data_IF_692183136118
#
_entry.id   IF_692183136118
#
_cell.length_a   1.000
_cell.length_b   1.000
_cell.length_c   1.000
_cell.angle_alpha   90.00
_cell.angle_beta   90.00
_cell.angle_gamma   90.00
#
_symmetry.space_group_name_H-M   'P 1'
#
loop_
_entity.id
_entity.type
_entity.pdbx_description
1 polymer ?
#
# COMPACT_ATOMS: atom_id res chain seq x y z
N UNK A 1 -14.79 -7.23 0.12
CA UNK A 1 -14.10 -7.59 -1.22
C UNK A 1 -15.03 -8.86 -2.12
N UNK A 2 -14.91 -8.07 -3.28
CA UNK A 2 -16.16 -8.89 -4.18
C UNK A 2 -15.77 -10.18 -4.70
N UNK A 3 -16.69 -11.12 -4.73
CA UNK A 3 -16.17 -12.39 -5.27
C UNK A 3 -15.18 -12.60 -6.40
N UNK A 4 -15.55 -11.49 -7.18
CA UNK A 4 -14.66 -11.65 -8.29
C UNK A 4 -13.22 -11.85 -8.34
N UNK A 5 -12.74 -10.87 -6.43
CA UNK A 5 -11.68 -11.28 -6.39
C UNK A 5 -10.89 -12.33 -5.94
N UNK A 6 -11.93 -12.64 -4.81
CA UNK A 6 -11.45 -14.33 -4.62
C UNK A 6 -11.11 -15.38 -5.58
N UNK A 7 -11.73 -15.13 -6.89
CA UNK A 7 -11.58 -16.21 -7.53
C UNK A 7 -10.54 -15.80 -8.59
N UNK A 8 -9.97 -14.68 -8.88
CA UNK A 8 -9.06 -14.08 -9.35
C UNK A 8 -7.75 -14.21 -8.91
N UNK A 9 -7.91 -14.53 -7.22
CA UNK A 9 -6.82 -14.72 -6.38
C UNK A 9 -6.67 -15.92 -6.19
N UNK A 10 -7.68 -17.28 -6.59
CA UNK A 10 -6.97 -18.24 -6.86
C UNK A 10 -6.78 -19.21 -8.07
N UNK A 11 -7.53 -18.52 -9.09
CA UNK A 11 -6.98 -18.45 -10.39
C UNK A 11 -5.48 -17.88 -10.36
N UNK A 12 -5.30 -17.01 -10.22
CA UNK A 12 -3.94 -16.38 -10.76
C UNK A 12 -3.02 -16.03 -9.53
N UNK A 13 -3.11 -16.34 -7.91
CA UNK A 13 -2.27 -16.63 -7.35
C UNK A 13 -1.65 -17.54 -7.27
N UNK A 14 -1.41 -18.88 -7.24
CA UNK A 14 -0.59 -19.94 -8.01
C UNK A 14 0.50 -19.44 -8.94
N UNK A 15 -0.06 -18.71 -9.84
CA UNK A 15 0.91 -18.28 -11.38
C UNK A 15 1.84 -17.37 -10.90
N UNK A 16 1.25 -16.39 -9.94
CA UNK A 16 2.12 -15.09 -8.72
C UNK A 16 3.24 -15.72 -8.37
N UNK A 17 2.73 -16.46 -7.51
CA UNK A 17 3.66 -17.59 -6.37
C UNK A 17 5.04 -18.23 -7.45
N UNK A 18 4.32 -18.57 -8.32
CA UNK A 18 5.44 -19.09 -9.28
C UNK A 18 6.39 -18.48 -10.32
N UNK A 19 5.84 -17.19 -10.47
CA UNK A 19 6.83 -16.54 -11.32
C UNK A 19 7.48 -15.56 -10.40
N UNK A 20 7.06 -14.83 -8.64
CA UNK A 20 7.50 -14.21 -8.12
C UNK A 20 7.56 -15.01 -6.75
N UNK A 21 8.32 -16.33 -6.48
CA UNK A 21 8.22 -16.71 -5.19
C UNK A 21 8.78 -15.61 -3.90
N UNK A 22 7.94 -16.43 -2.98
CA UNK A 22 8.15 -15.19 -1.66
C UNK A 22 7.98 -15.17 -0.45
N UNK A 23 8.98 -14.64 0.38
CA UNK A 23 8.69 -14.68 1.75
C UNK A 23 8.22 -13.48 2.01
N UNK A 24 7.46 -14.00 3.14
CA UNK A 24 6.64 -12.61 3.98
C UNK A 24 6.57 -13.08 5.17
N UNK A 25 6.89 -11.83 6.11
CA UNK A 25 7.47 -11.32 7.00
C UNK A 25 6.19 -10.69 8.27
N UNK A 26 5.88 -10.73 8.95
CA UNK A 26 4.72 -10.00 10.03
C UNK A 26 3.82 -9.67 9.62
N UNK A 27 3.48 -10.67 9.03
CA UNK A 27 1.88 -10.54 8.88
C UNK A 27 0.93 -10.25 10.26
N UNK A 28 1.27 -11.46 11.12
CA UNK A 28 0.72 -10.94 12.14
C UNK A 28 0.31 -9.68 12.80
N UNK A 29 1.36 -8.41 12.42
CA UNK A 29 1.27 -7.02 13.02
C UNK A 29 0.31 -6.77 11.95
N UNK A 30 -0.35 -6.86 11.48
CA UNK A 30 -1.80 -6.25 10.66
C UNK A 30 -3.20 -6.54 11.11
N UNK A 31 -3.73 -5.63 11.57
CA UNK A 31 -4.45 -5.10 12.85
C UNK A 31 -6.27 -5.79 12.30
N UNK A 32 -6.59 -6.21 12.68
CA UNK A 32 -7.90 -6.83 12.34
C UNK A 32 -8.90 -5.62 11.82
N UNK A 33 -9.38 -5.22 10.78
CA UNK A 33 -10.20 -4.02 10.54
C UNK A 33 -9.40 -2.87 9.78
N UNK A 34 -9.60 -2.18 9.52
CA UNK A 34 -8.93 -0.64 8.52
C UNK A 34 -6.84 -0.40 8.78
N UNK A 35 -6.69 -0.49 7.81
CA UNK A 35 -5.42 -0.34 8.32
C UNK A 35 -4.56 0.58 6.81
N UNK A 36 -4.24 1.57 7.06
CA UNK A 36 -3.00 2.18 5.42
C UNK A 36 -1.37 1.56 5.31
N UNK A 37 -1.93 0.58 4.59
CA UNK A 37 -0.31 0.05 4.31
C UNK A 37 0.73 0.62 3.07
N UNK A 38 1.58 1.45 3.86
CA UNK A 38 2.72 2.00 3.29
C UNK A 38 3.65 1.53 3.00
N UNK A 39 3.82 1.29 1.60
CA UNK A 39 4.98 0.68 0.88
C UNK A 39 5.83 1.34 0.52
N UNK A 40 7.29 0.89 0.04
CA UNK A 40 8.09 1.64 -1.34
C UNK A 40 7.67 1.03 -2.26
N UNK A 41 8.08 1.79 -3.41
CA UNK A 41 7.42 1.80 -5.06
C UNK A 41 8.56 1.98 -5.57
N UNK A 42 8.81 0.17 -6.12
CA UNK A 42 10.06 0.16 -7.12
C UNK A 42 9.39 -0.26 -8.62
N UNK A 43 8.03 -1.14 -8.65
CA UNK A 43 7.63 -1.21 -9.58
C UNK A 43 6.48 -1.46 -10.06
N UNK A 44 5.92 -1.72 -11.60
CA UNK A 44 4.75 -1.86 -11.45
C UNK A 44 4.09 -3.00 -10.61
N UNK A 45 4.59 -4.01 -10.26
CA UNK A 45 4.27 -5.39 -9.85
C UNK A 45 4.28 -5.03 -8.07
N UNK A 46 4.70 -4.13 -7.15
CA UNK A 46 4.39 -3.75 -5.85
C UNK A 46 2.59 -4.26 -5.28
N UNK A 47 1.99 -3.40 -5.96
CA UNK A 47 0.70 -3.57 -5.77
C UNK A 47 0.19 -5.39 -5.66
N UNK A 48 0.66 -5.59 -7.13
CA UNK A 48 -0.56 -7.47 -7.18
C UNK A 48 0.39 -7.70 -6.18
N UNK A 49 1.72 -8.32 -6.14
CA UNK A 49 2.77 -8.91 -5.43
C UNK A 49 2.38 -8.79 -3.61
N UNK A 50 2.10 -7.43 -3.25
CA UNK A 50 1.51 -7.48 -1.97
C UNK A 50 0.42 -7.83 -1.81
N UNK A 51 -0.86 -7.45 -3.24
CA UNK A 51 -2.02 -8.23 -2.60
C UNK A 51 -1.66 -9.56 -2.45
N UNK A 52 -1.32 -10.39 -3.39
CA UNK A 52 -0.87 -11.81 -2.99
C UNK A 52 -0.14 -12.16 -1.80
N UNK A 53 0.20 -11.37 -1.34
CA UNK A 53 1.36 -12.14 -0.20
C UNK A 53 0.18 -11.48 0.86
N UNK A 54 -1.01 -11.34 1.04
CA UNK A 54 -1.71 -10.98 1.99
C UNK A 54 -3.09 -12.07 2.36
N UNK A 55 -3.19 -13.04 3.20
CA UNK A 55 -4.28 -13.51 3.15
C UNK A 55 -5.64 -13.17 2.24
N UNK A 56 -6.07 -14.43 1.51
CA UNK A 56 -7.25 -14.47 0.42
C UNK A 56 -8.43 -13.69 1.17
N UNK A 57 -8.73 -13.36 1.99
CA UNK A 57 -10.10 -12.97 2.90
C UNK A 57 -9.21 -11.83 3.44
N UNK A 58 -8.43 -10.99 3.65
CA UNK A 58 -7.79 -9.74 3.79
C UNK A 58 -8.66 -8.39 2.80
N UNK A 59 -9.23 -7.44 3.64
CA UNK A 59 -10.02 -6.47 2.63
C UNK A 59 -9.10 -5.90 2.45
N UNK A 60 -8.95 -5.96 1.10
CA UNK A 60 -7.76 -5.07 0.35
C UNK A 60 -8.04 -4.43 -0.83
N UNK A 61 -7.68 -3.23 -1.02
CA UNK A 61 -7.59 -2.23 -2.23
C UNK A 61 -6.29 -1.74 -2.43
N UNK A 62 -6.01 -0.79 -3.23
CA UNK A 62 -5.09 0.40 -3.74
C UNK A 62 -5.44 1.63 -4.64
N UNK A 63 -5.18 2.50 -4.44
CA UNK A 63 -5.37 3.31 -5.88
C UNK A 63 -4.38 3.18 -6.35
N UNK A 64 -4.95 3.57 -7.72
CA UNK A 64 -4.29 3.13 -9.04
C UNK A 64 -4.36 5.08 -10.06
N UNK A 65 -3.65 4.66 -11.19
CA UNK A 65 -3.06 6.15 -11.71
C UNK A 65 -4.53 6.16 -12.57
N UNK A 66 -5.12 7.25 -12.72
CA UNK A 66 -6.58 7.44 -13.32
C UNK A 66 -6.34 6.79 -15.10
N UNK A 67 -5.23 7.11 -15.46
CA UNK A 67 -4.93 6.84 -17.05
C UNK A 67 -4.96 5.06 -17.07
N UNK A 68 -4.76 4.16 -16.22
CA UNK A 68 -5.11 3.03 -16.00
C UNK A 68 -6.61 2.70 -16.47
N UNK A 69 -7.21 3.51 -15.81
CA UNK A 69 -8.35 2.95 -16.06
C UNK A 69 -9.35 3.55 -17.25
N UNK A 70 -8.42 4.19 -18.30
CA UNK A 70 -8.82 4.66 -20.10
C UNK A 70 -8.79 3.37 -20.71
N UNK A 71 -7.85 2.37 -20.13
CA UNK A 71 -7.26 1.30 -21.13
C UNK A 71 -8.61 0.54 -20.97
N UNK A 72 -9.26 -0.18 -22.24
CA UNK A 72 -9.66 -0.94 -22.14
C UNK A 72 -9.52 -2.02 -21.89
N UNK A 73 -10.74 -2.81 -20.98
CA UNK A 73 -10.58 -3.96 -20.76
C UNK A 73 -9.80 -3.89 -19.29
N UNK A 74 -8.62 -3.55 -19.16
CA UNK A 74 -7.60 -3.12 -18.11
C UNK A 74 -8.54 -2.21 -16.86
N UNK A 75 -9.82 -1.06 -17.45
CA UNK A 75 -10.17 -0.22 -16.25
C UNK A 75 -11.39 -0.80 -15.81
N UNK A 76 -12.25 -1.97 -16.75
CA UNK A 76 -12.76 -2.67 -16.11
C UNK A 76 -12.31 -3.70 -15.16
N UNK A 77 -11.64 -4.30 -15.63
CA UNK A 77 -11.06 -5.09 -14.04
C UNK A 77 -10.36 -4.77 -13.18
N UNK A 78 -9.85 -3.75 -13.34
CA UNK A 78 -9.36 -2.53 -12.17
C UNK A 78 -10.44 -2.37 -11.18
N UNK A 79 -11.98 -2.06 -11.77
CA UNK A 79 -13.36 -1.51 -10.84
C UNK A 79 -13.22 -3.00 -10.35
N UNK A 80 -13.49 -4.43 -10.73
CA UNK A 80 -13.89 -4.89 -10.56
C UNK A 80 -13.56 -5.78 -9.45
N UNK A 81 -12.11 -5.47 -9.03
CA UNK A 81 -11.20 -5.92 -7.92
C UNK A 81 -11.47 -4.93 -7.13
N UNK A 82 -12.02 -4.01 -7.35
CA UNK A 82 -12.35 -2.94 -6.16
C UNK A 82 -11.06 -1.62 -6.23
N UNK A 83 -10.19 -1.85 -7.38
CA UNK A 83 -9.12 -0.52 -7.32
C UNK A 83 -10.07 0.78 -7.83
N UNK A 84 -9.67 1.94 -7.35
CA UNK A 84 -10.36 3.04 -7.23
C UNK A 84 -9.16 4.12 -8.16
N UNK A 85 -9.44 4.92 -8.79
CA UNK A 85 -8.51 6.38 -9.85
C UNK A 85 -8.33 7.29 -8.66
N UNK A 86 -7.16 7.74 -8.81
CA UNK A 86 -6.48 8.67 -8.19
C UNK A 86 -5.55 9.58 -9.35
N UNK A 87 -6.19 11.11 -9.36
CA UNK A 87 -5.49 11.40 -10.69
C UNK A 87 -3.89 12.37 -10.06
N UNK A 88 -3.13 11.74 -10.10
CA UNK A 88 -1.78 12.68 -9.85
C UNK A 88 -1.15 13.81 -10.37
N UNK A 89 -0.13 14.58 -9.25
CA UNK A 89 0.02 16.39 -9.13
C UNK A 89 -0.93 16.68 -8.96
N UNK A 90 -2.14 16.55 -8.19
CA UNK A 90 -2.99 17.42 -7.65
C UNK A 90 -3.36 17.14 -6.36
N UNK A 91 -4.26 17.57 -5.75
CA UNK A 91 -5.30 17.85 -4.21
C UNK A 91 -6.32 16.80 -5.18
N UNK A 92 -6.52 15.51 -5.31
CA UNK A 92 -7.83 15.08 -5.55
C UNK A 92 -8.91 14.47 -4.62
N UNK A 93 -9.49 15.51 -4.54
CA UNK A 93 -10.34 15.31 -3.08
C UNK A 93 -11.44 14.22 -3.38
N UNK A 94 -11.24 13.54 -4.32
CA UNK A 94 -12.44 12.84 -5.03
C UNK A 94 -11.49 11.51 -4.43
N UNK A 95 -10.73 10.92 -4.44
CA UNK A 95 -9.70 9.83 -4.51
C UNK A 95 -9.88 10.07 -2.68
N UNK A 96 -9.37 11.13 -1.90
CA UNK A 96 -9.00 11.20 -0.41
C UNK A 96 -10.15 10.60 0.10
N UNK A 97 -11.66 11.50 -0.10
CA UNK A 97 -13.05 10.80 0.42
C UNK A 97 -13.32 9.32 0.25
N UNK A 98 -13.07 8.84 -1.04
CA UNK A 98 -13.01 7.21 -1.40
C UNK A 98 -11.76 6.38 -0.28
N UNK A 99 -10.81 7.39 -0.07
CA UNK A 99 -10.03 6.22 0.53
C UNK A 99 -10.66 6.28 1.67
N UNK A 100 -10.57 7.12 2.39
CA UNK A 100 -10.97 7.43 4.18
C UNK A 100 -12.36 6.64 4.22
N UNK A 101 -13.40 6.99 3.60
CA UNK A 101 -14.06 6.11 3.29
C UNK A 101 -14.22 4.61 3.28
N UNK A 102 -13.04 3.97 2.42
CA UNK A 102 -12.93 2.38 2.49
C UNK A 102 -11.95 2.40 3.36
N UNK A 103 -11.43 2.85 4.35
CA UNK A 103 -10.75 2.68 5.91
C UNK A 103 -11.67 2.78 6.73
N UNK A 104 -12.49 3.58 7.35
CA UNK A 104 -13.77 3.88 7.38
C UNK A 104 -14.20 2.22 7.67
N UNK A 105 -14.84 1.69 6.80
CA UNK A 105 -15.26 0.39 6.61
C UNK A 105 -14.34 -0.81 6.86
N UNK A 106 -12.89 -0.59 7.27
CA UNK A 106 -12.28 -1.68 7.61
C UNK A 106 -11.83 -2.48 6.81
N UNK A 107 -11.79 -1.55 6.03
CA UNK A 107 -10.53 -1.82 4.86
C UNK A 107 -9.34 -1.75 5.13
N UNK A 108 -8.21 -2.58 4.66
CA UNK A 108 -7.03 -2.55 4.01
C UNK A 108 -6.58 -1.49 2.63
N UNK A 109 -5.93 -0.10 2.85
CA UNK A 109 -5.80 0.79 1.75
C UNK A 109 -4.03 0.70 1.72
N UNK A 110 -3.90 -0.11 0.14
CA UNK A 110 -2.25 -0.04 -0.40
C UNK A 110 -2.20 1.55 -0.61
N UNK A 111 -1.08 2.55 0.13
CA UNK A 111 -0.60 3.32 -0.64
C UNK A 111 1.18 3.47 -0.76
N UNK A 112 1.71 4.18 -1.51
CA UNK A 112 2.91 4.88 -1.74
C UNK A 112 3.06 5.88 -1.21
N UNK A 113 3.67 5.99 -0.01
CA UNK A 113 4.04 7.65 0.51
C UNK A 113 5.24 8.38 -0.67
N UNK A 114 5.68 7.58 -1.18
CA UNK A 114 6.52 8.37 -2.71
C UNK A 114 5.35 9.23 -3.44
N UNK A 115 4.91 8.31 -3.66
CA UNK A 115 3.54 9.10 -4.83
C UNK A 115 4.16 8.70 -6.38
N UNK A 116 5.19 8.47 -6.30
CA UNK A 116 6.28 7.51 -7.55
C UNK A 116 6.99 6.19 -7.52
N UNK A 117 7.38 5.99 -8.65
CA UNK A 117 8.44 5.16 -8.48
C UNK A 117 9.78 5.88 -8.23
N UNK A 118 10.36 4.62 -7.08
CA UNK A 118 11.75 4.84 -6.82
C UNK A 118 12.85 4.27 -7.04
N UNK A 119 13.88 4.91 -7.61
CA UNK A 119 15.05 3.18 -7.76
C UNK A 119 16.22 3.45 -6.72
N UNK A 120 16.07 4.60 -6.04
CA UNK A 120 16.63 4.63 -4.72
C UNK A 120 15.87 5.55 -3.19
N UNK A 121 16.61 4.49 -1.95
CA UNK A 121 15.98 5.60 -1.27
C UNK A 121 16.41 7.20 -0.94
N UNK A 122 15.66 7.85 -0.35
CA UNK A 122 15.48 9.18 -0.30
C UNK A 122 15.80 9.99 -1.51
N UNK A 123 14.94 9.32 -2.62
CA UNK A 123 15.07 10.13 -4.21
C UNK A 123 13.97 11.31 -3.86
N UNK A 124 12.73 10.77 -3.42
CA UNK A 124 11.73 11.73 -3.42
C UNK A 124 10.91 11.67 -1.77
N UNK A 125 10.43 12.67 -1.08
CA UNK A 125 10.19 13.31 -0.12
C UNK A 125 8.43 12.73 -0.11
N UNK A 126 8.03 11.97 1.15
CA UNK A 126 7.34 11.36 1.27
C UNK A 126 5.64 12.36 1.20
N UNK A 127 4.84 12.05 0.79
CA UNK A 127 3.52 12.63 0.10
C UNK A 127 2.58 12.54 1.87
N UNK A 128 2.05 14.26 2.01
CA UNK A 128 1.40 14.47 3.17
C UNK A 128 -0.06 13.66 3.37
N UNK A 129 -0.19 13.58 2.07
CA UNK A 129 -1.70 12.59 1.89
C UNK A 129 -2.24 10.96 2.97
N UNK A 130 -0.85 10.67 2.70
CA UNK A 130 -0.82 9.24 3.84
C UNK A 130 -1.45 10.07 5.50
N UNK A 131 -0.34 10.56 5.59
CA UNK A 131 -1.06 11.31 7.06
C UNK A 131 -2.30 12.14 7.18
N UNK A 132 -2.68 12.73 6.11
CA UNK A 132 -3.93 13.13 6.61
C UNK A 132 -5.16 11.95 6.18
N UNK A 133 -4.76 10.86 5.99
CA UNK A 133 -5.84 9.40 5.88
C UNK A 133 -5.87 8.84 7.12
N UNK A 134 -4.60 8.76 7.15
CA UNK A 134 -4.83 7.95 8.76
C UNK A 134 -5.08 8.80 10.01
N UNK A 135 -4.95 9.82 10.17
CA UNK A 135 -5.37 11.01 11.40
C UNK A 135 -6.89 10.98 11.66
N UNK A 136 -7.17 11.78 10.07
CA UNK A 136 -8.67 11.47 10.27
C UNK A 136 -9.13 10.47 10.27
N UNK A 137 -8.66 8.71 9.83
CA UNK A 137 -9.57 7.99 9.58
C UNK A 137 -9.54 6.98 11.59
N UNK A 138 -8.23 7.58 12.06
CA UNK A 138 -7.98 6.61 13.48
C UNK A 138 -7.49 5.16 12.63
N UNK A 139 -6.67 5.12 11.77
CA UNK A 139 -6.62 3.88 11.55
C UNK A 139 -5.02 3.72 11.29
N UNK A 140 -4.42 2.92 12.31
CA UNK A 140 -2.54 2.29 12.16
C UNK A 140 -2.47 2.77 10.29
N UNK A 141 -1.10 2.94 10.78
CA UNK A 141 0.38 3.00 9.10
C UNK A 141 0.67 1.62 9.81
N UNK A 142 0.86 1.10 8.49
CA UNK A 142 1.41 -0.79 8.48
C UNK A 142 2.46 -0.10 7.41
N UNK A 143 4.43 -0.19 8.00
CA UNK A 143 4.78 0.36 7.13
C UNK A 143 5.32 -1.09 6.78
N UNK A 144 5.10 -1.31 5.25
CA UNK A 144 5.77 -2.24 4.82
C UNK A 144 6.90 -2.51 3.14
N UNK A 145 7.82 -3.24 2.96
CA UNK A 145 9.15 -2.83 2.34
C UNK A 145 8.97 -4.06 1.51
N UNK A 146 8.95 -3.98 -0.12
CA UNK A 146 8.76 -4.96 -1.20
C UNK A 146 9.84 -5.44 -1.64
N UNK A 147 11.43 -4.96 -1.35
CA UNK A 147 12.20 -4.38 -1.89
C UNK A 147 12.66 -3.39 -2.76
N UNK A 148 14.00 -3.77 -3.09
CA UNK A 148 14.80 -2.93 -4.42
C UNK A 148 14.34 -3.51 -5.44
N UNK A 149 14.07 -4.19 -6.02
CA UNK A 149 13.98 -4.43 -7.29
C UNK A 149 12.98 -6.32 -6.81
N UNK A 150 12.25 -6.17 -8.13
CA UNK A 150 11.45 -7.43 -7.97
C UNK A 150 12.36 -8.91 -8.67
N UNK A 151 12.61 -9.66 -8.24
CA UNK A 151 13.07 -10.85 -8.63
C UNK A 151 12.58 -11.78 -9.64
N UNK A 152 12.14 -11.95 -10.83
CA UNK A 152 11.75 -12.97 -11.43
C UNK A 152 11.71 -14.26 -11.29
N UNK A 153 11.44 -15.43 -10.71
CA UNK A 153 11.35 -16.99 -10.48
C UNK A 153 12.61 -16.82 -9.53
N UNK A 154 13.20 -15.82 -8.73
CA UNK A 154 13.65 -16.03 -7.59
C UNK A 154 12.95 -15.57 -6.46
N UNK A 155 13.08 -16.12 -5.29
CA UNK A 155 12.84 -15.81 -4.10
C UNK A 155 12.60 -13.97 -3.67
N UNK A 156 11.85 -13.74 -3.40
CA UNK A 156 11.23 -12.15 -3.14
C UNK A 156 10.93 -11.92 -1.51
N UNK A 157 11.26 -11.29 -0.59
CA UNK A 157 10.99 -10.80 0.45
C UNK A 157 9.91 -9.90 0.76
N UNK A 158 8.75 -9.99 1.41
CA UNK A 158 8.08 -8.89 1.56
C UNK A 158 8.09 -8.66 3.57
N UNK A 159 8.04 -7.46 3.92
CA UNK A 159 8.23 -7.60 5.18
C UNK A 159 7.08 -6.46 5.57
N UNK A 160 6.21 -7.18 6.47
CA UNK A 160 4.89 -5.92 7.38
C UNK A 160 5.65 -5.51 8.52
N UNK A 161 5.77 -4.09 9.01
CA UNK A 161 6.37 -3.57 10.17
C UNK A 161 5.20 -3.34 11.37
N UNK A 162 5.88 -3.17 12.59
CA UNK A 162 4.75 -2.95 13.65
C UNK A 162 4.04 -1.44 13.35
N UNK A 163 2.60 -1.80 13.35
CA UNK A 163 1.48 -0.48 13.37
C UNK A 163 2.23 0.86 14.10
N UNK A 164 2.24 2.15 12.84
CA UNK A 164 2.86 3.13 13.49
C UNK A 164 1.20 3.89 13.82
N UNK A 165 0.43 4.80 15.30
CA UNK A 165 -0.23 5.19 15.29
C UNK A 165 0.16 6.52 15.46
N UNK A 166 0.07 7.62 14.63
CA UNK A 166 0.58 9.04 14.59
C UNK A 166 -0.05 10.00 15.44
N UNK A 167 0.14 10.49 16.37
CA UNK A 167 0.25 11.12 16.89
C UNK A 167 0.33 12.80 16.58
N UNK A 168 -1.16 13.75 17.10
CA UNK A 168 -1.17 15.06 16.28
C UNK A 168 -1.85 15.68 17.16
N UNK A 169 -1.49 17.53 17.71
CA UNK A 169 -1.88 17.82 18.71
C UNK A 169 -3.00 18.77 18.57
N UNK A 170 -3.51 18.71 17.26
CA UNK A 170 -5.27 19.32 17.32
C UNK A 170 -5.92 17.99 16.43
N UNK A 171 -7.01 18.72 15.88
CA UNK A 171 -7.70 18.23 15.08
C UNK A 171 -7.51 17.42 13.05
N UNK A 172 -6.21 18.55 13.01
CA UNK A 172 -5.33 18.46 11.60
C UNK A 172 -4.49 18.49 12.08
N UNK A 173 -3.59 17.43 11.36
CA UNK A 173 -2.11 17.65 11.15
C UNK A 173 -1.92 19.27 10.82
N UNK A 174 -0.97 19.84 11.55
CA UNK A 174 -0.10 21.53 10.89
C UNK A 174 0.83 20.73 9.68
N UNK A 175 0.85 21.65 8.92
CA UNK A 175 2.26 21.33 7.86
C UNK A 175 3.35 20.80 8.37
N UNK A 176 4.03 21.16 9.46
CA UNK A 176 5.30 20.12 10.01
C UNK A 176 4.58 19.00 10.16
N UNK A 177 3.98 18.82 11.19
CA UNK A 177 3.22 17.09 11.94
C UNK A 177 3.10 16.65 10.88
N UNK A 178 2.27 17.02 9.56
CA UNK A 178 2.11 16.16 8.72
C UNK A 178 3.05 16.09 7.87
N UNK A 179 4.48 16.58 7.27
CA UNK A 179 5.98 16.01 7.05
C UNK A 179 6.67 15.28 7.74
N UNK A 180 6.87 15.28 8.71
CA UNK A 180 7.30 15.00 9.91
C UNK A 180 6.34 13.70 9.86
N UNK A 181 5.22 13.15 9.92
CA UNK A 181 4.71 11.52 10.12
C UNK A 181 4.92 10.89 8.74
N UNK A 182 5.14 11.87 7.54
CA UNK A 182 4.95 11.11 6.62
C UNK A 182 6.64 11.09 6.50
N UNK A 183 7.52 11.91 6.86
CA UNK A 183 8.70 10.90 6.80
C UNK A 183 9.06 10.31 7.77
N UNK A 184 8.46 9.95 8.82
CA UNK A 184 8.94 8.90 9.50
C UNK A 184 8.04 7.66 8.88
N UNK A 185 7.12 7.34 8.53
CA UNK A 185 6.52 6.61 7.74
C UNK A 185 7.41 5.40 6.62
N UNK A 186 7.81 6.71 6.30
CA UNK A 186 8.99 6.34 5.09
C UNK A 186 10.04 5.53 5.61
N UNK A 187 10.34 6.23 6.64
CA UNK A 187 11.75 5.93 7.51
C UNK A 187 11.71 4.29 7.65
N UNK A 188 10.65 4.07 8.35
CA UNK A 188 10.00 2.88 9.12
C UNK A 188 10.19 1.93 8.10
N UNK A 189 9.66 2.30 6.93
CA UNK A 189 9.44 1.13 5.42
C UNK A 189 11.08 1.08 5.18
N UNK A 190 11.78 1.82 5.13
CA UNK A 190 13.10 1.19 5.16
C UNK A 190 14.23 0.74 5.95
N UNK A 191 13.51 1.09 6.78
CA UNK A 191 14.18 0.24 8.17
C UNK A 191 13.55 -0.92 8.28
N UNK A 192 12.59 -1.65 7.68
CA UNK A 192 12.75 -2.69 7.86
C UNK A 192 13.40 -3.96 6.46
N UNK A 193 14.61 -3.65 5.98
CA UNK A 193 14.96 -3.67 5.19
C UNK A 193 16.17 -4.40 5.90
N UNK A 194 16.39 -3.80 7.04
CA UNK A 194 17.44 -4.90 8.09
C UNK A 194 17.04 -6.26 9.04
N UNK A 195 15.33 -6.31 8.92
CA UNK A 195 14.87 -6.88 9.58
C UNK A 195 15.42 -8.70 8.61
N UNK A 196 15.32 -9.39 9.84
CA UNK A 196 16.05 -10.85 9.73
C UNK A 196 15.11 -11.49 8.77
N UNK A 197 15.32 -11.91 7.83
CA UNK A 197 14.70 -12.65 6.56
C UNK A 197 14.69 -12.14 5.17
N UNK A 198 15.65 -10.88 5.26
CA UNK A 198 15.53 -10.17 3.92
C UNK A 198 16.90 -10.52 2.96
N UNK A 199 17.92 -10.95 3.80
CA UNK A 199 19.11 -11.64 3.21
C UNK A 199 19.11 -13.34 2.56
#
# INVERSE_FOLDING_TARGET
>A
MTKFYRIIYCIVGPLIRLLFPRRVVGLENLPEGGALLCANHVSGWDPIIIAFALPRDSRFTVMAKNQLFQIPGLGFLLRKLGVFPVKRGGNDLTAMKTAMKVLREGNRLLVFPEGTRVEEEGEVEAKGGVTVMATRTGVPMIPVYCGEKHKFLRKNTIVFGEPYIPVIAGRRPTPDENREIAGEILRRIYDLKEVDGWK
#
